data_IF_555276125463
#
_entry.id   IF_555276125463
#
_cell.length_a   1.000
_cell.length_b   1.000
_cell.length_c   1.000
_cell.angle_alpha   90.00
_cell.angle_beta   90.00
_cell.angle_gamma   90.00
#
_symmetry.space_group_name_H-M   'P 1'
#
loop_
_entity.id
_entity.type
_entity.pdbx_description
1 polymer ?
2 non-polymer ?
3 water ?
#
# COMPACT_ATOMS: atom_id res chain seq x y z
N UNK A 10 4.20 -26.30 7.28
CA UNK A 10 4.98 -25.34 6.52
C UNK A 10 5.13 -24.00 7.25
N UNK A 11 4.00 -23.40 7.61
CA UNK A 11 4.00 -22.17 8.41
C UNK A 11 4.39 -22.51 9.85
N UNK A 12 5.13 -21.62 10.49
CA UNK A 12 5.50 -21.84 11.89
C UNK A 12 4.25 -21.82 12.77
N UNK A 13 4.04 -22.88 13.52
CA UNK A 13 2.92 -22.97 14.45
C UNK A 13 3.39 -22.46 15.81
N UNK A 14 2.69 -21.46 16.35
CA UNK A 14 3.07 -20.82 17.59
C UNK A 14 2.11 -21.26 18.69
N UNK A 15 2.64 -21.52 19.88
CA UNK A 15 1.78 -21.91 20.99
C UNK A 15 1.09 -20.68 21.58
N UNK A 16 -0.20 -20.77 21.90
CA UNK A 16 -0.89 -19.61 22.50
C UNK A 16 -0.22 -19.04 23.74
N UNK A 17 0.51 -19.83 24.53
CA UNK A 17 1.13 -19.30 25.74
C UNK A 17 2.27 -18.34 25.44
N UNK A 18 2.75 -18.27 24.20
CA UNK A 18 3.81 -17.35 23.80
C UNK A 18 3.27 -16.01 23.31
N UNK A 19 1.95 -15.83 23.30
CA UNK A 19 1.30 -14.68 22.68
C UNK A 19 0.54 -13.92 23.75
N UNK A 20 0.84 -12.64 23.89
CA UNK A 20 0.10 -11.74 24.78
C UNK A 20 -0.50 -10.62 23.95
N UNK A 21 -1.83 -10.61 23.87
CA UNK A 21 -2.55 -9.51 23.22
C UNK A 21 -2.67 -8.34 24.19
N UNK A 22 -2.25 -7.15 23.75
CA UNK A 22 -2.20 -5.99 24.63
C UNK A 22 -3.18 -4.87 24.27
N UNK A 23 -3.43 -4.65 22.99
CA UNK A 23 -4.33 -3.58 22.59
C UNK A 23 -4.88 -3.72 21.22
N UNK A 24 -6.16 -3.42 21.08
CA UNK A 24 -6.81 -3.46 19.77
C UNK A 24 -6.31 -2.29 18.93
N UNK A 25 -5.94 -2.60 17.69
CA UNK A 25 -5.49 -1.63 16.76
C UNK A 25 -6.21 -1.68 15.42
N UNK A 26 -7.19 -2.55 15.31
CA UNK A 26 -7.87 -2.73 14.06
C UNK A 26 -9.18 -3.48 14.10
N UNK A 27 -10.04 -2.99 13.21
CA UNK A 27 -11.43 -3.35 12.96
C UNK A 27 -11.83 -4.71 12.71
N UNK A 28 -12.61 -5.19 13.67
CA UNK A 28 -12.89 -6.57 13.79
C UNK A 28 -14.21 -7.28 13.78
N UNK A 29 -14.73 -7.53 12.58
CA UNK A 29 -15.96 -8.33 12.36
C UNK A 29 -15.82 -9.74 12.93
N UNK A 30 -15.01 -10.55 12.21
CA UNK A 30 -14.62 -11.94 12.46
C UNK A 30 -13.59 -12.08 13.57
N UNK A 31 -13.14 -10.96 14.11
CA UNK A 31 -11.98 -10.91 14.98
C UNK A 31 -11.42 -9.51 14.94
N UNK A 32 -10.31 -9.34 15.65
CA UNK A 32 -9.66 -8.05 15.76
C UNK A 32 -8.20 -8.20 15.39
N UNK A 33 -7.53 -7.06 15.20
CA UNK A 33 -6.09 -6.99 15.10
C UNK A 33 -5.56 -6.34 16.37
N UNK A 34 -4.60 -7.00 17.00
CA UNK A 34 -4.00 -6.52 18.24
C UNK A 34 -2.54 -6.15 18.03
N UNK A 35 -2.09 -5.18 18.82
CA UNK A 35 -0.68 -5.10 19.16
C UNK A 35 -0.43 -6.05 20.34
N UNK A 36 0.67 -6.77 20.29
CA UNK A 36 0.97 -7.67 21.36
C UNK A 36 2.45 -7.98 21.45
N UNK A 37 2.78 -9.00 22.24
CA UNK A 37 4.16 -9.45 22.38
C UNK A 37 4.23 -10.94 22.11
N UNK A 38 5.38 -11.38 21.59
CA UNK A 38 5.60 -12.78 21.24
C UNK A 38 6.87 -13.32 21.93
N UNK A 39 6.70 -14.40 22.70
CA UNK A 39 7.80 -15.27 23.12
C UNK A 39 8.35 -16.08 21.94
N UNK A 40 9.67 -16.20 21.87
CA UNK A 40 10.31 -16.94 20.76
C UNK A 40 11.52 -17.75 21.22
N UNK A 44 15.76 -15.24 25.10
CA UNK A 44 15.45 -14.05 24.30
C UNK A 44 14.25 -13.32 24.87
N UNK A 45 14.28 -11.99 24.85
CA UNK A 45 13.15 -11.21 25.32
C UNK A 45 12.03 -11.25 24.27
N UNK A 46 10.84 -10.86 24.70
CA UNK A 46 9.69 -10.83 23.82
C UNK A 46 9.88 -9.76 22.75
N UNK A 47 9.29 -10.01 21.57
CA UNK A 47 9.32 -9.05 20.47
C UNK A 47 7.90 -8.57 20.23
N UNK A 48 7.68 -7.28 19.94
CA UNK A 48 6.33 -6.83 19.62
C UNK A 48 5.88 -7.46 18.31
N UNK A 49 4.59 -7.78 18.24
CA UNK A 49 3.97 -8.37 17.06
C UNK A 49 2.58 -7.76 16.90
N UNK A 50 2.03 -7.95 15.70
CA UNK A 50 0.62 -7.71 15.43
C UNK A 50 -0.07 -9.06 15.36
N UNK A 51 -1.30 -9.13 15.84
CA UNK A 51 -2.00 -10.39 16.03
C UNK A 51 -3.42 -10.25 15.48
N UNK A 52 -3.78 -11.08 14.51
CA UNK A 52 -5.13 -11.07 13.93
C UNK A 52 -5.86 -12.36 14.30
N UNK A 53 -7.06 -12.23 14.86
CA UNK A 53 -7.83 -13.37 15.36
C UNK A 53 -8.98 -13.71 14.43
N UNK A 54 -9.43 -14.96 14.53
CA UNK A 54 -10.62 -15.44 13.85
C UNK A 54 -11.51 -16.11 14.91
N UNK A 55 -12.63 -15.49 15.22
CA UNK A 55 -13.44 -15.87 16.37
C UNK A 55 -14.31 -17.09 16.07
N UNK A 56 -14.67 -17.79 17.14
CA UNK A 56 -15.48 -19.00 17.03
C UNK A 56 -16.77 -18.74 16.26
N UNK A 57 -17.19 -19.74 15.50
CA UNK A 57 -18.33 -19.62 14.62
C UNK A 57 -17.97 -19.28 13.20
N UNK A 58 -16.68 -19.05 12.92
CA UNK A 58 -16.27 -18.75 11.55
C UNK A 58 -16.72 -19.87 10.61
N UNK A 59 -17.06 -19.49 9.39
CA UNK A 59 -17.44 -20.41 8.34
C UNK A 59 -16.22 -21.09 7.72
N UNK A 60 -16.49 -22.08 6.88
CA UNK A 60 -15.43 -22.70 6.09
C UNK A 60 -14.73 -21.67 5.22
N UNK A 61 -15.50 -20.86 4.48
CA UNK A 61 -14.89 -19.86 3.60
C UNK A 61 -14.06 -18.84 4.38
N UNK A 62 -14.52 -18.46 5.58
CA UNK A 62 -13.74 -17.55 6.41
C UNK A 62 -12.44 -18.20 6.88
N UNK A 63 -12.48 -19.50 7.19
CA UNK A 63 -11.27 -20.20 7.57
C UNK A 63 -10.30 -20.28 6.40
N UNK A 64 -10.80 -20.63 5.22
CA UNK A 64 -9.94 -20.70 4.04
C UNK A 64 -9.34 -19.33 3.72
N UNK A 65 -10.16 -18.28 3.76
CA UNK A 65 -9.64 -16.93 3.51
C UNK A 65 -8.62 -16.53 4.56
N UNK A 66 -8.92 -16.77 5.84
CA UNK A 66 -8.02 -16.39 6.94
C UNK A 66 -6.68 -17.10 6.81
N UNK A 67 -6.68 -18.44 6.90
CA UNK A 67 -5.43 -19.17 6.76
C UNK A 67 -4.84 -19.03 5.36
N UNK A 68 -5.66 -18.66 4.37
CA UNK A 68 -5.13 -18.39 3.05
C UNK A 68 -4.20 -17.20 3.05
N UNK A 69 -4.59 -16.13 3.75
CA UNK A 69 -3.73 -14.95 3.84
C UNK A 69 -2.39 -15.31 4.46
N UNK A 70 -2.41 -16.08 5.55
CA UNK A 70 -1.14 -16.50 6.16
C UNK A 70 -0.35 -17.40 5.23
N UNK A 71 -1.04 -18.27 4.48
CA UNK A 71 -0.36 -19.07 3.49
C UNK A 71 0.35 -18.23 2.44
N UNK A 72 -0.30 -17.22 1.96
CA UNK A 72 0.30 -16.34 0.95
C UNK A 72 1.49 -15.61 1.56
N UNK A 73 1.32 -15.02 2.73
CA UNK A 73 2.40 -14.24 3.34
C UNK A 73 3.60 -15.12 3.71
N UNK A 74 3.36 -16.40 4.01
CA UNK A 74 4.46 -17.30 4.29
C UNK A 74 5.28 -17.67 3.07
N UNK A 75 4.70 -17.48 1.88
CA UNK A 75 5.41 -17.72 0.63
C UNK A 75 6.32 -16.57 0.23
N UNK A 76 6.30 -15.46 0.97
CA UNK A 76 7.04 -14.26 0.59
C UNK A 76 8.17 -13.98 1.57
N UNK A 77 9.27 -13.45 1.04
CA UNK A 77 10.41 -13.04 1.86
C UNK A 77 11.03 -11.81 1.18
N UNK A 78 10.57 -10.63 1.60
CA UNK A 78 11.04 -9.41 0.96
C UNK A 78 10.94 -8.27 1.95
N UNK A 79 11.91 -7.34 1.87
CA UNK A 79 12.01 -6.21 2.79
C UNK A 79 10.74 -5.36 2.81
N UNK A 80 10.03 -5.27 1.68
CA UNK A 80 8.88 -4.39 1.59
C UNK A 80 7.55 -5.16 1.56
N UNK A 81 7.56 -6.37 2.11
CA UNK A 81 6.34 -7.18 2.25
C UNK A 81 6.24 -7.59 3.72
N UNK A 82 5.06 -7.44 4.32
CA UNK A 82 4.89 -7.75 5.74
C UNK A 82 5.36 -9.17 6.03
N UNK A 83 6.16 -9.32 7.08
CA UNK A 83 6.76 -10.61 7.43
C UNK A 83 5.84 -11.38 8.37
N UNK A 84 5.62 -12.66 8.07
CA UNK A 84 4.83 -13.53 8.93
C UNK A 84 5.71 -14.17 9.99
N UNK A 85 5.30 -14.06 11.26
CA UNK A 85 5.98 -14.76 12.35
C UNK A 85 5.48 -16.20 12.49
N UNK A 86 4.17 -16.40 12.43
CA UNK A 86 3.61 -17.73 12.51
C UNK A 86 2.12 -17.66 12.72
N UNK A 87 1.52 -18.85 12.91
CA UNK A 87 0.08 -18.92 13.09
C UNK A 87 -0.23 -19.76 14.33
N UNK A 88 -1.41 -19.50 14.88
CA UNK A 88 -2.04 -20.42 15.81
C UNK A 88 -3.22 -21.02 15.06
N UNK A 89 -3.09 -22.28 14.66
CA UNK A 89 -4.19 -22.99 14.05
C UNK A 89 -4.68 -24.19 14.86
N UNK A 90 -3.86 -24.73 15.76
CA UNK A 90 -4.26 -25.91 16.53
C UNK A 90 -5.19 -25.56 17.68
N UNK A 91 -5.22 -24.30 18.09
CA UNK A 91 -6.07 -23.85 19.19
C UNK A 91 -6.99 -22.74 18.70
N UNK A 92 -8.00 -22.45 19.51
CA UNK A 92 -8.97 -21.40 19.19
C UNK A 92 -8.91 -20.31 20.27
N UNK A 93 -9.08 -19.04 19.87
CA UNK A 93 -9.31 -18.60 18.49
C UNK A 93 -8.04 -18.72 17.67
N UNK A 94 -8.19 -18.85 16.35
CA UNK A 94 -7.01 -18.93 15.52
C UNK A 94 -6.37 -17.55 15.39
N UNK A 95 -5.07 -17.53 15.11
CA UNK A 95 -4.34 -16.26 15.07
C UNK A 95 -3.30 -16.24 13.97
N UNK A 96 -3.14 -15.07 13.33
CA UNK A 96 -2.02 -14.78 12.45
C UNK A 96 -1.15 -13.75 13.14
N UNK A 97 0.16 -14.00 13.18
CA UNK A 97 1.08 -13.17 13.92
C UNK A 97 2.16 -12.68 12.95
N UNK A 98 2.30 -11.36 12.84
CA UNK A 98 3.27 -10.72 11.96
C UNK A 98 4.13 -9.76 12.74
N UNK A 99 5.18 -9.27 12.08
CA UNK A 99 5.91 -8.14 12.63
C UNK A 99 4.94 -7.00 12.93
N UNK A 100 5.33 -6.15 13.87
CA UNK A 100 4.52 -5.00 14.25
C UNK A 100 5.06 -3.74 13.58
N UNK A 101 4.25 -3.11 12.75
CA UNK A 101 4.64 -1.88 12.05
C UNK A 101 4.20 -0.71 12.93
N UNK A 102 5.18 0.01 13.50
CA UNK A 102 4.90 0.90 14.61
C UNK A 102 4.11 2.15 14.20
N UNK A 103 4.18 2.56 12.93
CA UNK A 103 3.56 3.80 12.51
C UNK A 103 2.24 3.58 11.77
N UNK A 104 1.75 2.34 11.69
CA UNK A 104 0.41 2.11 11.16
C UNK A 104 0.30 2.28 9.65
N UNK A 105 -0.94 2.53 9.23
CA UNK A 105 -1.25 2.63 7.81
C UNK A 105 -0.71 3.94 7.22
N UNK A 106 -0.23 3.84 5.99
CA UNK A 106 0.45 4.96 5.36
C UNK A 106 -0.47 6.15 5.15
N UNK A 107 -1.73 5.91 4.80
CA UNK A 107 -2.60 7.05 4.49
C UNK A 107 -2.83 7.90 5.74
N UNK A 108 -3.15 7.25 6.85
CA UNK A 108 -3.36 7.96 8.10
C UNK A 108 -2.08 8.60 8.61
N UNK A 109 -0.95 7.92 8.40
CA UNK A 109 0.35 8.41 8.84
C UNK A 109 0.70 9.73 8.15
N UNK A 110 0.55 9.78 6.82
CA UNK A 110 0.84 10.99 6.06
C UNK A 110 -0.07 12.15 6.47
N UNK A 111 -1.37 11.87 6.64
CA UNK A 111 -2.31 12.93 7.02
C UNK A 111 -1.99 13.51 8.39
N UNK A 112 -1.43 12.70 9.28
CA UNK A 112 -1.12 13.14 10.64
C UNK A 112 0.29 13.71 10.75
N UNK A 113 1.05 13.71 9.67
CA UNK A 113 2.43 14.19 9.62
C UNK A 113 2.61 15.14 8.45
N UNK A 114 1.59 15.94 8.16
CA UNK A 114 1.55 16.75 6.95
C UNK A 114 2.77 17.68 6.87
N UNK A 115 3.52 17.58 5.77
CA UNK A 115 4.65 18.46 5.53
C UNK A 115 5.90 18.16 6.35
N UNK A 116 5.94 17.06 7.08
CA UNK A 116 7.04 16.80 8.00
C UNK A 116 8.24 16.12 7.37
N UNK A 117 8.18 15.72 6.11
CA UNK A 117 9.25 14.94 5.50
C UNK A 117 9.84 15.67 4.30
N UNK A 118 11.07 15.29 3.96
CA UNK A 118 11.70 15.81 2.77
C UNK A 118 11.15 15.10 1.54
N UNK A 119 11.31 15.73 0.39
CA UNK A 119 10.92 15.10 -0.87
C UNK A 119 11.67 13.78 -1.06
N UNK A 120 12.95 13.74 -0.68
CA UNK A 120 13.71 12.51 -0.82
C UNK A 120 13.15 11.39 0.05
N UNK A 121 12.74 11.72 1.29
CA UNK A 121 12.08 10.73 2.14
C UNK A 121 10.80 10.21 1.48
N UNK A 122 9.99 11.11 0.94
CA UNK A 122 8.74 10.66 0.31
C UNK A 122 9.02 9.74 -0.86
N UNK A 123 10.01 10.09 -1.70
CA UNK A 123 10.32 9.28 -2.87
C UNK A 123 10.91 7.93 -2.46
N UNK A 124 11.63 7.90 -1.33
CA UNK A 124 12.13 6.63 -0.83
C UNK A 124 11.01 5.72 -0.37
N UNK A 125 9.96 6.28 0.22
CA UNK A 125 8.78 5.48 0.55
C UNK A 125 8.21 4.83 -0.69
N UNK A 126 8.12 5.60 -1.79
CA UNK A 126 7.59 5.08 -3.05
C UNK A 126 8.51 4.02 -3.63
N UNK A 127 9.83 4.21 -3.54
CA UNK A 127 10.72 3.17 -4.04
C UNK A 127 10.50 1.88 -3.27
N UNK A 128 10.29 1.98 -1.95
CA UNK A 128 10.06 0.77 -1.18
C UNK A 128 8.79 0.05 -1.59
N UNK A 129 7.69 0.81 -1.73
CA UNK A 129 6.43 0.21 -2.16
C UNK A 129 6.59 -0.43 -3.52
N UNK A 130 7.25 0.28 -4.45
CA UNK A 130 7.48 -0.25 -5.80
C UNK A 130 8.28 -1.53 -5.78
N UNK A 131 9.31 -1.60 -4.92
CA UNK A 131 10.10 -2.83 -4.81
C UNK A 131 9.24 -3.98 -4.33
N UNK A 132 8.38 -3.74 -3.34
CA UNK A 132 7.46 -4.78 -2.90
C UNK A 132 6.51 -5.22 -3.99
N UNK A 133 5.98 -4.26 -4.76
CA UNK A 133 5.05 -4.61 -5.85
C UNK A 133 5.75 -5.33 -6.98
N UNK A 134 7.00 -4.94 -7.30
CA UNK A 134 7.76 -5.68 -8.30
C UNK A 134 7.94 -7.13 -7.87
N UNK A 135 8.28 -7.35 -6.59
CA UNK A 135 8.38 -8.71 -6.08
C UNK A 135 7.06 -9.45 -6.20
N UNK A 136 5.96 -8.83 -5.77
CA UNK A 136 4.65 -9.49 -5.88
C UNK A 136 4.32 -9.84 -7.32
N UNK A 137 4.48 -8.89 -8.24
CA UNK A 137 4.11 -9.14 -9.63
C UNK A 137 4.96 -10.25 -10.23
N UNK A 138 6.27 -10.25 -9.94
CA UNK A 138 7.15 -11.30 -10.43
C UNK A 138 6.78 -12.67 -9.85
N UNK A 139 6.29 -12.69 -8.62
CA UNK A 139 5.77 -13.89 -7.97
C UNK A 139 4.39 -14.30 -8.48
N UNK A 140 3.85 -13.54 -9.43
CA UNK A 140 2.53 -13.82 -10.03
C UNK A 140 1.38 -13.59 -9.04
N UNK A 141 1.54 -12.59 -8.18
CA UNK A 141 0.50 -12.20 -7.24
C UNK A 141 -0.01 -10.82 -7.63
N UNK A 142 -1.29 -10.73 -7.95
CA UNK A 142 -1.97 -9.48 -8.29
C UNK A 142 -2.67 -8.98 -7.03
N UNK A 143 -2.35 -7.75 -6.61
CA UNK A 143 -2.83 -7.30 -5.31
C UNK A 143 -4.32 -6.97 -5.36
N UNK A 144 -4.70 -6.18 -6.34
CA UNK A 144 -6.07 -5.70 -6.57
C UNK A 144 -6.57 -4.55 -5.71
N UNK A 145 -5.89 -4.28 -4.61
CA UNK A 145 -6.35 -3.26 -3.68
C UNK A 145 -5.19 -2.42 -3.20
N UNK A 146 -4.26 -2.08 -4.11
CA UNK A 146 -3.11 -1.27 -3.74
C UNK A 146 -3.55 0.18 -3.55
N UNK A 147 -3.22 0.72 -2.37
CA UNK A 147 -3.65 2.02 -1.88
C UNK A 147 -2.83 2.29 -0.62
N UNK A 148 -2.69 3.57 -0.27
CA UNK A 148 -1.91 3.87 0.93
C UNK A 148 -2.53 3.26 2.18
N UNK A 149 -3.86 3.09 2.20
CA UNK A 149 -4.47 2.49 3.38
C UNK A 149 -4.03 1.04 3.60
N UNK A 150 -3.46 0.40 2.58
CA UNK A 150 -2.98 -0.97 2.66
C UNK A 150 -1.46 -1.06 2.69
N UNK A 151 -0.77 0.05 2.92
CA UNK A 151 0.67 0.07 3.12
C UNK A 151 0.92 0.37 4.59
N UNK A 152 1.84 -0.37 5.21
CA UNK A 152 2.18 -0.17 6.61
C UNK A 152 3.58 0.40 6.73
N UNK A 153 3.81 1.17 7.78
CA UNK A 153 5.05 1.93 7.97
C UNK A 153 5.67 1.58 9.32
N UNK A 154 6.98 1.33 9.35
CA UNK A 154 7.65 1.02 10.60
C UNK A 154 8.50 2.21 11.05
N UNK A 155 9.23 2.01 12.16
CA UNK A 155 9.99 3.10 12.77
C UNK A 155 11.25 3.45 12.00
N UNK A 156 11.59 2.71 10.95
CA UNK A 156 12.64 3.13 10.03
C UNK A 156 12.06 3.82 8.80
N UNK A 157 10.76 4.12 8.79
CA UNK A 157 10.05 4.70 7.66
C UNK A 157 9.95 3.73 6.48
N UNK A 158 10.18 2.45 6.71
CA UNK A 158 10.06 1.46 5.65
C UNK A 158 8.59 1.18 5.43
N UNK A 159 8.17 1.22 4.16
CA UNK A 159 6.79 0.96 3.76
C UNK A 159 6.69 -0.47 3.23
N UNK A 160 5.69 -1.19 3.71
CA UNK A 160 5.52 -2.60 3.36
C UNK A 160 4.10 -2.81 2.86
N UNK A 161 3.98 -3.52 1.73
CA UNK A 161 2.66 -3.88 1.20
C UNK A 161 2.01 -4.91 2.11
N UNK A 162 0.73 -4.73 2.40
CA UNK A 162 -0.01 -5.67 3.22
C UNK A 162 -1.39 -5.89 2.60
N UNK A 163 -2.22 -6.66 3.31
CA UNK A 163 -3.59 -7.00 2.91
C UNK A 163 -3.74 -8.03 1.78
N UNK A 164 -3.44 -9.30 2.05
CA UNK A 164 -3.30 -10.34 1.04
C UNK A 164 -4.48 -11.30 1.06
N UNK A 165 -4.60 -12.08 -0.03
CA UNK A 165 -5.71 -12.99 -0.28
C UNK A 165 -6.38 -12.65 -1.61
N UNK A 166 -7.55 -13.25 -1.83
CA UNK A 166 -8.34 -12.80 -2.97
C UNK A 166 -9.67 -12.23 -2.52
N UNK A 167 -10.67 -13.10 -2.35
CA UNK A 167 -12.02 -12.66 -2.01
C UNK A 167 -12.07 -11.90 -0.69
N UNK A 185 -15.41 -2.82 -5.23
CA UNK A 185 -14.18 -2.41 -5.89
C UNK A 185 -13.88 -0.95 -5.54
N UNK A 186 -12.63 -0.64 -5.11
CA UNK A 186 -12.29 0.73 -4.71
C UNK A 186 -12.02 1.61 -5.93
N UNK A 187 -13.08 2.28 -6.40
CA UNK A 187 -13.11 2.83 -7.75
C UNK A 187 -11.93 3.76 -8.02
N UNK A 188 -11.67 4.72 -7.12
CA UNK A 188 -10.72 5.75 -7.52
C UNK A 188 -9.26 5.29 -7.43
N UNK A 189 -9.00 4.06 -7.00
CA UNK A 189 -7.68 3.44 -7.09
C UNK A 189 -7.57 2.42 -8.22
N UNK A 190 -8.65 2.14 -8.92
CA UNK A 190 -8.69 0.97 -9.80
C UNK A 190 -8.57 1.34 -11.26
N UNK A 191 -7.80 0.55 -12.02
CA UNK A 191 -7.59 0.81 -13.42
C UNK A 191 -8.90 0.67 -14.21
N UNK A 192 -9.02 1.37 -15.34
CA UNK A 192 -10.28 1.29 -16.12
C UNK A 192 -10.67 -0.11 -16.55
N UNK A 193 -9.71 -0.94 -16.99
CA UNK A 193 -10.09 -2.27 -17.45
C UNK A 193 -10.54 -3.14 -16.28
N UNK A 194 -10.06 -2.86 -15.07
CA UNK A 194 -10.52 -3.62 -13.91
C UNK A 194 -11.93 -3.21 -13.51
N UNK A 195 -12.23 -1.92 -13.54
CA UNK A 195 -13.60 -1.44 -13.34
C UNK A 195 -14.52 -1.99 -14.43
N UNK A 196 -14.14 -1.81 -15.69
CA UNK A 196 -15.07 -2.05 -16.80
C UNK A 196 -15.38 -3.53 -16.98
N UNK A 197 -14.37 -4.40 -16.89
CA UNK A 197 -14.66 -5.81 -17.16
C UNK A 197 -13.86 -6.75 -16.29
N UNK A 198 -13.40 -6.27 -15.12
CA UNK A 198 -12.85 -7.11 -14.07
C UNK A 198 -11.53 -7.75 -14.47
N UNK A 199 -10.76 -7.09 -15.32
CA UNK A 199 -9.42 -7.57 -15.69
C UNK A 199 -8.40 -7.00 -14.70
N UNK A 200 -8.07 -7.78 -13.68
CA UNK A 200 -7.08 -7.39 -12.67
C UNK A 200 -5.76 -8.08 -12.99
N UNK A 201 -4.70 -7.28 -13.22
CA UNK A 201 -3.37 -7.80 -13.52
C UNK A 201 -2.36 -6.94 -12.80
N UNK A 202 -1.08 -7.31 -12.93
CA UNK A 202 -0.04 -6.43 -12.43
C UNK A 202 -0.07 -5.07 -13.09
N UNK A 203 -0.60 -4.97 -14.32
CA UNK A 203 -0.71 -3.68 -14.99
C UNK A 203 -1.82 -2.80 -14.38
N UNK A 204 -2.89 -3.41 -13.88
CA UNK A 204 -3.86 -2.61 -13.13
C UNK A 204 -3.31 -2.23 -11.76
N UNK A 205 -2.44 -3.08 -11.17
CA UNK A 205 -1.74 -2.66 -9.95
C UNK A 205 -0.83 -1.46 -10.22
N UNK A 206 -0.23 -1.37 -11.42
CA UNK A 206 0.60 -0.22 -11.73
C UNK A 206 -0.21 1.06 -11.75
N UNK A 207 -1.42 0.99 -12.30
CA UNK A 207 -2.32 2.15 -12.22
C UNK A 207 -2.53 2.54 -10.77
N UNK A 208 -2.85 1.56 -9.91
CA UNK A 208 -3.05 1.85 -8.50
C UNK A 208 -1.79 2.44 -7.89
N UNK A 209 -0.62 1.91 -8.27
CA UNK A 209 0.61 2.47 -7.74
C UNK A 209 0.75 3.94 -8.10
N UNK A 210 0.31 4.33 -9.30
CA UNK A 210 0.30 5.74 -9.66
C UNK A 210 -0.56 6.57 -8.72
N UNK A 211 -1.73 6.05 -8.35
CA UNK A 211 -2.55 6.74 -7.36
C UNK A 211 -1.81 6.81 -6.02
N UNK A 212 -1.15 5.72 -5.63
CA UNK A 212 -0.38 5.74 -4.38
C UNK A 212 0.73 6.80 -4.45
N UNK A 213 1.40 6.94 -5.60
CA UNK A 213 2.39 8.01 -5.74
C UNK A 213 1.76 9.38 -5.42
N UNK A 214 0.56 9.62 -5.96
CA UNK A 214 -0.14 10.87 -5.72
C UNK A 214 -0.53 11.00 -4.24
N UNK A 215 -1.02 9.93 -3.63
CA UNK A 215 -1.32 9.98 -2.19
C UNK A 215 -0.10 10.36 -1.39
N UNK A 216 1.06 9.78 -1.70
CA UNK A 216 2.25 10.05 -0.90
C UNK A 216 2.68 11.51 -1.09
N UNK A 217 2.76 11.96 -2.34
CA UNK A 217 3.29 13.31 -2.58
C UNK A 217 2.34 14.39 -2.09
N UNK A 218 1.08 14.08 -1.84
CA UNK A 218 0.10 15.03 -1.30
C UNK A 218 -0.13 14.89 0.20
N UNK A 219 0.61 14.00 0.87
CA UNK A 219 0.42 13.70 2.30
C UNK A 219 -1.00 13.21 2.59
N UNK A 220 -1.49 12.30 1.76
CA UNK A 220 -2.74 11.62 2.05
C UNK A 220 -3.98 12.33 1.57
N UNK A 221 -3.88 13.18 0.54
CA UNK A 221 -5.06 13.78 -0.04
C UNK A 221 -5.99 12.70 -0.61
N UNK A 222 -7.29 12.95 -0.56
CA UNK A 222 -8.23 11.97 -1.12
C UNK A 222 -8.24 12.09 -2.64
N UNK A 223 -7.93 11.03 -3.38
CA UNK A 223 -7.90 11.12 -4.85
C UNK A 223 -9.22 11.63 -5.40
N UNK A 224 -9.13 12.59 -6.33
CA UNK A 224 -10.25 13.24 -7.01
C UNK A 224 -11.12 14.07 -6.08
N UNK A 225 -10.72 14.21 -4.81
CA UNK A 225 -11.43 14.97 -3.80
C UNK A 225 -12.89 14.55 -3.75
N UNK A 226 -13.82 15.50 -3.89
CA UNK A 226 -15.23 15.21 -3.61
C UNK A 226 -15.96 14.57 -4.77
N UNK A 227 -15.30 14.34 -5.92
CA UNK A 227 -15.98 13.71 -7.04
C UNK A 227 -16.60 12.39 -6.58
N UNK A 228 -17.80 12.10 -7.09
CA UNK A 228 -18.43 10.82 -6.83
C UNK A 228 -17.73 9.73 -7.64
N UNK A 229 -17.99 8.47 -7.28
CA UNK A 229 -17.38 7.36 -8.01
C UNK A 229 -17.74 7.42 -9.50
N UNK A 230 -19.00 7.69 -9.82
CA UNK A 230 -19.37 7.79 -11.23
C UNK A 230 -18.69 8.99 -11.90
N UNK A 231 -18.55 10.11 -11.17
CA UNK A 231 -17.84 11.25 -11.72
C UNK A 231 -16.37 10.92 -11.98
N UNK A 232 -15.75 10.09 -11.13
CA UNK A 232 -14.36 9.70 -11.33
C UNK A 232 -14.22 8.85 -12.59
N UNK A 233 -15.06 7.83 -12.71
CA UNK A 233 -15.00 6.99 -13.91
C UNK A 233 -15.24 7.81 -15.17
N UNK A 234 -16.23 8.70 -15.14
CA UNK A 234 -16.52 9.55 -16.30
C UNK A 234 -15.32 10.42 -16.65
N UNK A 235 -14.69 11.04 -15.64
CA UNK A 235 -13.56 11.90 -15.90
C UNK A 235 -12.39 11.10 -16.50
N UNK A 236 -12.08 9.95 -15.91
CA UNK A 236 -11.00 9.12 -16.44
C UNK A 236 -11.30 8.73 -17.88
N UNK A 237 -12.53 8.28 -18.14
CA UNK A 237 -12.83 7.81 -19.48
C UNK A 237 -12.74 8.95 -20.50
N UNK A 238 -12.98 10.19 -20.06
CA UNK A 238 -12.87 11.38 -20.90
C UNK A 238 -11.44 11.92 -20.98
N UNK A 239 -10.47 11.29 -20.33
CA UNK A 239 -9.07 11.65 -20.46
C UNK A 239 -8.50 12.49 -19.35
N UNK A 240 -9.29 12.90 -18.37
CA UNK A 240 -8.75 13.71 -17.28
C UNK A 240 -7.94 12.84 -16.34
N UNK A 241 -6.95 13.46 -15.68
CA UNK A 241 -6.07 12.79 -14.74
C UNK A 241 -5.85 13.71 -13.56
N UNK A 242 -5.42 13.12 -12.43
CA UNK A 242 -5.15 13.91 -11.25
C UNK A 242 -4.09 14.98 -11.56
N UNK A 243 -4.28 16.20 -11.07
CA UNK A 243 -3.29 17.26 -11.31
C UNK A 243 -2.05 17.07 -10.46
N UNK A 244 -1.03 17.85 -10.78
CA UNK A 244 0.23 17.75 -10.09
C UNK A 244 0.07 18.12 -8.62
N UNK A 245 0.64 17.33 -7.70
CA UNK A 245 0.70 17.78 -6.30
C UNK A 245 1.57 19.01 -6.17
N UNK A 246 1.38 19.73 -5.06
CA UNK A 246 2.31 20.79 -4.73
C UNK A 246 3.70 20.22 -4.43
N UNK A 247 4.74 20.97 -4.79
CA UNK A 247 6.11 20.62 -4.45
C UNK A 247 6.47 19.20 -4.94
N UNK A 248 6.04 18.89 -6.16
CA UNK A 248 6.24 17.54 -6.70
C UNK A 248 7.33 17.55 -7.76
N UNK A 249 8.37 16.72 -7.62
CA UNK A 249 9.39 16.65 -8.67
C UNK A 249 8.74 16.33 -10.01
N UNK A 250 9.22 17.03 -11.05
CA UNK A 250 8.73 16.80 -12.40
C UNK A 250 8.84 15.33 -12.79
N UNK A 251 9.98 14.70 -12.46
CA UNK A 251 10.16 13.29 -12.82
C UNK A 251 9.10 12.40 -12.18
N UNK A 252 8.72 12.70 -10.94
CA UNK A 252 7.73 11.91 -10.22
C UNK A 252 6.33 12.09 -10.82
N UNK A 253 5.95 13.32 -11.17
CA UNK A 253 4.65 13.50 -11.82
C UNK A 253 4.61 12.83 -13.19
N UNK A 254 5.68 12.97 -13.97
CA UNK A 254 5.76 12.25 -15.24
C UNK A 254 5.54 10.75 -15.07
N UNK A 255 6.17 10.16 -14.04
CA UNK A 255 6.05 8.73 -13.80
C UNK A 255 4.63 8.34 -13.42
N UNK A 256 3.99 9.09 -12.51
CA UNK A 256 2.61 8.71 -12.17
C UNK A 256 1.68 8.89 -13.36
N UNK A 257 1.90 9.91 -14.21
CA UNK A 257 1.05 10.06 -15.39
C UNK A 257 1.16 8.85 -16.32
N UNK A 258 2.36 8.28 -16.45
CA UNK A 258 2.51 7.11 -17.30
C UNK A 258 1.90 5.86 -16.67
N UNK A 259 1.78 5.82 -15.33
CA UNK A 259 1.04 4.73 -14.69
C UNK A 259 -0.44 4.77 -15.06
N UNK A 260 -0.96 5.94 -15.45
CA UNK A 260 -2.37 6.14 -15.74
C UNK A 260 -2.68 6.16 -17.24
N UNK A 261 -1.94 5.42 -18.04
CA UNK A 261 -2.28 5.35 -19.45
C UNK A 261 -3.45 4.40 -19.65
N UNK A 262 -4.44 4.84 -20.43
CA UNK A 262 -5.64 4.03 -20.65
C UNK A 262 -5.27 2.65 -21.19
N UNK A 263 -4.32 2.58 -22.12
CA UNK A 263 -3.92 1.32 -22.73
C UNK A 263 -2.93 0.62 -21.80
N UNK A 264 -3.38 -0.46 -21.22
CA UNK A 264 -2.58 -1.18 -20.28
C UNK A 264 -1.18 -1.47 -20.70
N UNK A 265 -1.03 -1.80 -21.94
CA UNK A 265 0.26 -2.24 -22.46
C UNK A 265 1.27 -1.12 -22.51
N UNK A 266 0.82 0.13 -22.39
CA UNK A 266 1.74 1.27 -22.42
C UNK A 266 2.23 1.67 -21.05
N UNK A 267 1.66 1.10 -19.99
CA UNK A 267 2.09 1.45 -18.65
C UNK A 267 3.47 0.86 -18.38
N UNK A 268 4.28 1.53 -17.56
CA UNK A 268 5.54 0.92 -17.12
C UNK A 268 5.28 -0.37 -16.37
N UNK A 269 6.26 -1.27 -16.43
CA UNK A 269 6.22 -2.42 -15.55
C UNK A 269 6.81 -2.01 -14.21
N UNK A 270 6.53 -2.79 -13.16
CA UNK A 270 7.11 -2.42 -11.87
C UNK A 270 8.64 -2.41 -11.91
N UNK A 271 9.25 -3.27 -12.74
CA UNK A 271 10.71 -3.19 -12.89
C UNK A 271 11.14 -1.83 -13.41
N UNK A 272 10.39 -1.27 -14.36
CA UNK A 272 10.71 0.08 -14.84
C UNK A 272 10.55 1.10 -13.73
N UNK A 273 9.51 0.97 -12.92
CA UNK A 273 9.24 1.95 -11.87
C UNK A 273 10.37 1.93 -10.83
N UNK A 274 10.78 0.74 -10.40
CA UNK A 274 11.84 0.62 -9.41
C UNK A 274 13.12 1.22 -9.94
N UNK A 275 13.44 0.92 -11.19
CA UNK A 275 14.68 1.41 -11.78
C UNK A 275 14.72 2.93 -11.76
N UNK A 276 13.63 3.56 -12.22
CA UNK A 276 13.58 5.01 -12.32
C UNK A 276 13.68 5.65 -10.94
N UNK A 277 12.95 5.09 -9.97
CA UNK A 277 12.98 5.67 -8.62
C UNK A 277 14.37 5.50 -8.00
N UNK A 278 15.01 4.36 -8.21
CA UNK A 278 16.35 4.16 -7.65
C UNK A 278 17.34 5.16 -8.25
N UNK A 279 17.22 5.46 -9.55
CA UNK A 279 18.12 6.44 -10.17
C UNK A 279 17.86 7.85 -9.66
N UNK A 280 16.60 8.22 -9.48
CA UNK A 280 16.31 9.55 -8.97
C UNK A 280 16.86 9.71 -7.56
N UNK A 281 16.72 8.68 -6.72
CA UNK A 281 17.18 8.78 -5.34
C UNK A 281 18.70 8.83 -5.30
N UNK A 282 19.37 8.08 -6.17
CA UNK A 282 20.82 8.04 -6.18
C UNK A 282 21.44 9.32 -6.75
N UNK A 283 20.66 10.08 -7.51
CA UNK A 283 21.07 11.39 -8.02
C UNK A 283 20.06 12.42 -7.53
N UNK A 284 20.09 12.75 -6.23
CA UNK A 284 18.93 13.41 -5.62
C UNK A 284 18.70 14.82 -6.11
N UNK A 285 19.68 15.46 -6.75
CA UNK A 285 19.43 16.76 -7.37
C UNK A 285 18.36 16.67 -8.46
N UNK A 286 18.23 15.49 -9.09
CA UNK A 286 17.18 15.31 -10.09
C UNK A 286 15.79 15.58 -9.55
N UNK A 287 15.59 15.44 -8.24
CA UNK A 287 14.29 15.71 -7.64
C UNK A 287 14.03 17.20 -7.40
N UNK A 288 15.02 18.08 -7.58
CA UNK A 288 14.81 19.49 -7.28
C UNK A 288 14.03 20.23 -8.37
N UNK A 289 13.97 19.66 -9.57
CA UNK A 289 13.18 20.22 -10.66
C UNK A 289 11.71 19.87 -10.45
N UNK A 290 10.86 20.86 -10.17
CA UNK A 290 9.47 20.62 -9.83
C UNK A 290 8.56 20.81 -11.02
N UNK A 291 7.50 20.02 -11.08
CA UNK A 291 6.43 20.28 -12.02
C UNK A 291 5.63 21.50 -11.57
N UNK A 292 5.13 22.26 -12.55
CA UNK A 292 4.30 23.41 -12.24
C UNK A 292 3.05 22.95 -11.49
N UNK A 293 2.64 23.73 -10.49
CA UNK A 293 1.42 23.48 -9.74
C UNK A 293 0.37 24.50 -10.19
N UNK A 294 -0.78 24.04 -10.64
CA UNK A 294 -1.87 24.94 -11.04
C UNK A 294 -2.66 25.35 -9.82
N UNK A 295 -2.59 26.59 -9.43
CA UNK A 295 -3.30 27.00 -8.22
C UNK A 295 -4.79 27.14 -8.47
N UNK A 296 -5.58 26.58 -7.55
CA UNK A 296 -7.02 26.76 -7.56
C UNK A 296 -7.42 28.14 -7.08
N UNK A 297 -6.53 28.83 -6.35
CA UNK A 297 -6.83 30.13 -5.75
C UNK A 297 -5.77 31.15 -6.18
N UNK A 298 -6.21 32.38 -6.42
CA UNK A 298 -5.33 33.51 -6.63
C UNK A 298 -5.43 34.46 -5.45
N UNK A 299 -4.28 34.83 -4.90
CA UNK A 299 -4.15 35.88 -3.91
C UNK A 299 -3.28 36.96 -4.54
N UNK A 300 -3.80 38.18 -4.64
CA UNK A 300 -3.09 39.32 -5.21
C UNK A 300 -2.90 40.35 -4.12
N UNK A 301 -1.67 40.83 -3.93
CA UNK A 301 -1.40 41.82 -2.90
C UNK A 301 -0.81 43.08 -3.52
N UNK A 302 -1.41 44.27 -3.28
CA UNK A 302 -0.87 45.58 -3.63
C UNK A 302 0.36 45.94 -2.80
X LIG B 1 0.63 4.72 15.75
X LIG B 1 0.73 6.15 16.24
X LIG B 1 -0.46 6.53 17.03
X LIG B 1 -0.85 5.45 17.94
X LIG B 1 -1.35 4.23 17.16
X LIG B 1 -0.83 4.34 15.73
X LIG B 1 -1.02 3.10 14.97
X LIG B 1 -0.56 1.89 15.29
X LIG B 1 0.12 1.61 16.28
X LIG B 1 -0.89 0.95 14.32
X LIG B 1 0.02 -0.05 14.00
X LIG B 1 -2.10 1.05 13.68
X LIG B 1 -2.43 0.14 12.69
X LIG B 1 -1.53 -0.86 12.37
X LIG B 1 -0.30 -0.98 13.01
X LIG B 1 0.63 -1.93 12.74
X LIG B 1 0.38 -3.13 12.17
X LIG B 1 -1.08 -3.81 11.69
X LIG B 1 1.36 -4.02 11.91
X LIG B 1 0.93 -5.18 11.35
X LIG B 1 -0.40 -5.25 11.15
X LIG B 1 -1.12 -6.27 10.62
X LIG B 1 -2.32 -6.11 10.40
X LIG B 1 -0.47 -7.43 10.36
X LIG B 1 -1.17 -8.47 9.79
X LIG B 1 -1.65 -9.51 10.59
X LIG B 1 -1.44 -9.56 12.30
X LIG B 1 -2.35 -10.56 9.99
X LIG B 1 -2.57 -10.58 8.61
X LIG B 1 -2.06 -9.54 7.83
X LIG B 1 -1.36 -8.48 8.41
X LIG B 1 -0.88 -7.47 7.58
#
# INVERSE_FOLDING_TARGET
>A
GDPNQAVLKFTTEIHPSCVTRQKVIGAGEFGEVYKGMLKTSSGKKEVPVAIKTLKAGYTEKQRVDFLGEAGIMGQFSHHNIIRLEGVISKYKPMMIITEYMENGALDKFLREKDGEFSVLQLVGMLRGIAAGMKYLANMNYVHRDLAARNILVNSNLVCKVSDFGLSRVLEDDPEATYTTSGGKIPIRWTAPEAISYRKFTSASDVWSFGIVMWEVMTYGERPYWELSNHEVMKAINDGFRLPTPMDCPSAIYQLMMQCWQQERARRPKFADIVSILDKLIRAPDSLKTLADFDPRVSIRLPSTSG
>B hetero
1 8ZH CAV CAW NAX CAY CAZ CAU NAT CAR OAS CAN CAM CAO CAP CAQ CAL NAK CAJ SBA NAI CAH CAG CAE OAF NAD CAC CBB CL CBC CBD CBE CAB CAA
#
